data_IF_598570795967
#
_entry.id   IF_598570795967
#
_cell.length_a   1.000
_cell.length_b   1.000
_cell.length_c   1.000
_cell.angle_alpha   90.00
_cell.angle_beta   90.00
_cell.angle_gamma   90.00
#
_symmetry.space_group_name_H-M   'P 1'
#
loop_
_entity.id
_entity.type
_entity.pdbx_description
1 polymer ?
#
# COMPACT_ATOMS: atom_id res chain seq x y z
N UNK A 1 21.51 -12.11 -5.03
CA UNK A 1 20.45 -13.05 -5.42
C UNK A 1 19.22 -12.26 -5.22
N UNK A 2 18.01 -12.60 -4.38
CA UNK A 2 16.64 -11.48 -4.04
C UNK A 2 17.35 -11.22 -2.94
N UNK A 3 17.77 -9.37 -2.40
CA UNK A 3 17.97 -9.21 -1.54
C UNK A 3 17.18 -8.40 -0.51
N UNK A 4 16.01 -8.05 -1.04
CA UNK A 4 15.05 -7.43 -0.08
C UNK A 4 13.79 -6.68 -1.00
N UNK A 5 12.99 -6.46 -0.34
CA UNK A 5 11.55 -5.64 -1.60
C UNK A 5 12.04 -4.54 -1.67
N UNK A 6 12.26 -3.68 -2.89
CA UNK A 6 12.04 -2.54 -2.85
C UNK A 6 11.13 -1.72 -2.89
N UNK A 7 10.41 -1.83 -3.97
CA UNK A 7 9.21 -1.36 -4.48
C UNK A 7 7.63 -2.03 -4.95
N UNK A 8 6.50 -1.04 -4.08
CA UNK A 8 5.32 -1.88 -4.51
C UNK A 8 4.94 -0.94 -5.38
N UNK A 9 4.42 -1.34 -6.88
CA UNK A 9 3.25 -0.42 -7.41
C UNK A 9 2.28 -0.40 -7.76
N UNK A 10 1.78 0.54 -7.60
CA UNK A 10 0.43 0.44 -7.87
C UNK A 10 -0.20 0.79 -9.31
N UNK A 11 -1.59 1.38 -9.95
CA UNK A 11 -1.76 2.12 -11.33
C UNK A 11 -2.86 2.71 -10.86
N UNK A 12 -2.86 3.50 -11.33
CA UNK A 12 -4.07 4.56 -11.18
C UNK A 12 -4.43 5.38 -12.41
N UNK A 13 -5.36 5.45 -12.95
CA UNK A 13 -6.16 6.28 -13.88
C UNK A 13 -6.29 7.94 -14.35
N UNK A 14 -6.20 8.01 -12.94
CA UNK A 14 -6.09 9.81 -12.50
C UNK A 14 -5.17 9.73 -11.50
N UNK A 15 -3.75 9.90 -11.46
CA UNK A 15 -2.83 9.82 -10.80
C UNK A 15 -2.76 11.16 -9.70
N UNK A 16 -3.68 12.31 -9.87
CA UNK A 16 -3.87 13.06 -9.47
C UNK A 16 -4.22 12.96 -7.91
N UNK A 17 -5.49 12.05 -8.48
CA UNK A 17 -6.97 11.99 -7.14
C UNK A 17 -5.76 10.54 -6.37
N UNK A 18 -4.98 9.63 -7.17
CA UNK A 18 -4.32 8.64 -6.55
C UNK A 18 -3.28 9.45 -5.41
N UNK A 19 -2.77 10.72 -5.84
CA UNK A 19 -1.58 11.37 -4.93
C UNK A 19 -2.65 11.95 -3.83
N UNK A 20 -3.77 12.83 -4.01
CA UNK A 20 -4.63 13.35 -2.98
C UNK A 20 -5.25 12.32 -1.91
N UNK A 21 -5.83 10.80 -2.24
CA UNK A 21 -6.33 10.05 -1.48
C UNK A 21 -5.30 9.23 -0.47
N UNK A 22 -3.88 8.98 -1.06
CA UNK A 22 -2.96 8.63 -0.23
C UNK A 22 -2.00 9.11 0.24
N UNK A 23 -1.74 10.72 0.07
CA UNK A 23 -1.38 11.62 0.91
C UNK A 23 -2.48 11.48 2.29
N UNK A 24 -3.79 11.91 2.18
CA UNK A 24 -4.81 11.75 3.09
C UNK A 24 -4.55 10.58 4.12
N UNK A 25 -4.58 9.49 3.21
CA UNK A 25 -4.53 8.45 3.79
C UNK A 25 -3.05 8.03 4.90
N UNK A 26 -1.75 8.78 4.09
CA UNK A 26 -0.80 8.37 5.27
C UNK A 26 -0.10 9.34 5.99
N UNK A 27 -0.71 10.59 5.55
CA UNK A 27 -0.03 11.72 6.48
C UNK A 27 1.08 12.30 5.80
N UNK A 28 1.26 12.09 4.71
CA UNK A 28 2.54 12.44 4.06
C UNK A 28 2.37 12.72 2.60
N UNK A 29 2.90 13.50 2.08
CA UNK A 29 3.40 13.71 0.81
C UNK A 29 4.19 12.53 -0.27
N UNK A 30 3.93 12.75 -1.42
CA UNK A 30 4.99 11.91 -1.82
C UNK A 30 5.94 12.42 -2.05
N UNK A 31 7.25 11.76 -1.88
CA UNK A 31 8.85 12.33 -1.68
C UNK A 31 9.49 12.53 -3.14
N UNK A 32 8.77 11.91 -4.19
CA UNK A 32 8.95 12.01 -5.97
C UNK A 32 8.13 12.12 -6.77
N UNK A 33 8.07 12.59 -7.39
CA UNK A 33 6.92 12.91 -8.86
C UNK A 33 8.05 13.25 -10.02
N UNK A 34 7.63 12.24 -10.88
CA UNK A 34 8.26 11.83 -12.68
C UNK A 34 7.05 11.99 -13.14
N UNK A 35 7.46 13.50 -14.06
CA UNK A 35 6.51 14.04 -14.54
C UNK A 35 6.60 13.67 -16.72
N UNK A 36 6.45 13.73 -17.36
CA UNK A 36 6.20 13.60 -18.86
C UNK A 36 5.49 14.29 -19.41
N UNK A 37 6.39 15.55 -20.62
CA UNK A 37 5.24 16.22 -20.84
C UNK A 37 4.27 17.40 -20.01
N UNK A 38 4.88 17.31 -18.79
CA UNK A 38 4.39 18.20 -17.49
C UNK A 38 2.66 17.77 -17.04
N UNK A 39 2.53 16.22 -17.51
CA UNK A 39 2.07 15.45 -16.22
C UNK A 39 2.77 14.72 -15.86
N UNK A 40 2.01 14.53 -14.55
CA UNK A 40 2.06 13.35 -13.49
C UNK A 40 2.02 11.78 -13.89
N UNK A 41 3.53 11.14 -14.34
CA UNK A 41 3.74 9.85 -14.66
C UNK A 41 3.98 8.80 -13.65
N UNK A 42 4.47 9.24 -12.73
CA UNK A 42 4.60 8.42 -10.96
C UNK A 42 4.83 9.62 -10.41
N UNK A 43 4.72 9.10 -9.11
CA UNK A 43 4.72 9.22 -7.89
C UNK A 43 5.10 7.89 -6.91
N UNK A 44 6.00 8.47 -5.77
CA UNK A 44 6.22 7.60 -4.89
C UNK A 44 6.58 8.12 -3.83
N UNK A 45 5.62 7.36 -2.60
CA UNK A 45 6.26 7.52 -1.10
C UNK A 45 6.95 6.43 -0.39
N UNK A 46 7.32 7.17 0.04
CA UNK A 46 8.02 6.42 1.42
C UNK A 46 7.70 6.27 2.56
N UNK A 47 7.03 5.10 3.30
CA UNK A 47 6.52 4.87 4.41
C UNK A 47 6.77 3.89 5.16
N UNK A 48 6.48 3.84 6.75
CA UNK A 48 6.81 3.11 7.52
C UNK A 48 8.35 2.88 8.19
N UNK A 49 8.36 2.00 9.22
CA UNK A 49 9.82 1.79 9.70
C UNK A 49 10.83 1.69 9.05
N UNK A 50 10.23 1.11 7.68
CA UNK A 50 11.67 0.77 6.44
C UNK A 50 11.76 1.51 6.07
N UNK A 51 10.82 2.64 5.79
CA UNK A 51 11.06 3.98 4.23
C UNK A 51 11.10 2.73 2.90
N UNK A 52 9.69 2.27 2.74
CA UNK A 52 9.41 1.43 1.91
C UNK A 52 8.50 2.28 1.02
N UNK A 53 9.39 1.74 -0.31
CA UNK A 53 8.48 2.81 -1.57
C UNK A 53 7.19 2.19 -2.45
N UNK A 54 6.14 2.80 -2.18
CA UNK A 54 5.08 2.91 -2.67
C UNK A 54 5.38 3.94 -3.61
N UNK A 55 4.77 3.37 -4.91
CA UNK A 55 4.94 3.91 -5.90
C UNK A 55 3.52 3.74 -7.02
N UNK A 56 3.01 5.05 -8.05
CA UNK A 56 2.09 4.84 -8.38
C UNK A 56 2.44 4.84 -9.85
N UNK A 57 1.87 4.05 -10.79
CA UNK A 57 1.87 4.42 -12.17
C UNK A 57 0.97 4.58 -12.88
N UNK A 58 1.22 5.81 -13.86
CA UNK A 58 -0.21 6.04 -14.36
C UNK A 58 -0.46 5.27 -15.72
N UNK A 59 -1.79 4.34 -15.50
CA UNK A 59 -2.12 3.48 -16.01
C UNK A 59 -2.11 3.50 -17.77
N UNK A 60 -2.06 4.74 -18.28
CA UNK A 60 -1.33 4.91 -20.11
C UNK A 60 0.53 4.24 -19.99
N UNK A 61 0.95 4.20 -18.58
CA UNK A 61 2.49 3.61 -18.71
C UNK A 61 2.64 2.26 -18.03
N UNK A 62 1.51 1.38 -18.11
CA UNK A 62 1.51 0.64 -17.08
C UNK A 62 1.78 -0.86 -18.00
N UNK A 63 3.09 -2.20 -17.92
CA UNK A 63 3.30 -2.61 -18.76
C UNK A 63 2.10 -3.48 -19.28
N UNK A 64 2.21 -4.37 -20.05
CA UNK A 64 1.12 -5.27 -21.02
C UNK A 64 0.88 -5.90 -19.77
N UNK A 65 -0.75 -6.33 -19.42
CA UNK A 65 -1.07 -7.42 -18.78
C UNK A 65 -0.99 -7.24 -17.51
N UNK A 66 -0.87 -5.94 -17.08
CA UNK A 66 -1.15 -5.38 -15.63
C UNK A 66 -2.54 -5.28 -14.95
N UNK A 67 -2.17 -6.32 -14.54
CA UNK A 67 -4.07 -6.29 -13.45
C UNK A 67 -4.14 -6.20 -11.67
N UNK A 68 -4.89 -6.25 -11.27
CA UNK A 68 -4.79 -6.20 -9.59
C UNK A 68 -4.90 -7.20 -9.13
N UNK A 69 -5.06 -8.28 -10.15
CA UNK A 69 -4.63 -9.61 -9.01
C UNK A 69 -3.59 -10.04 -9.07
N UNK A 70 -3.39 -11.97 -8.21
CA UNK A 70 -2.22 -12.19 -8.44
C UNK A 70 -1.21 -12.02 -7.43
N UNK A 71 -1.01 -10.82 -6.71
CA UNK A 71 0.14 -11.04 -5.77
C UNK A 71 -1.03 -10.27 -4.45
N UNK A 72 -1.07 -10.34 -3.63
CA UNK A 72 -1.02 -9.43 -2.37
C UNK A 72 0.03 -8.79 -1.52
N UNK A 73 -0.71 -7.70 -1.22
CA UNK A 73 0.48 -6.71 -0.77
C UNK A 73 0.05 -6.27 0.47
N UNK A 74 0.41 -6.75 1.89
CA UNK A 74 -0.13 -6.33 3.27
C UNK A 74 0.74 -5.17 3.94
N UNK A 75 0.26 -4.47 4.56
CA UNK A 75 1.06 -3.35 5.21
C UNK A 75 0.66 -3.86 6.44
N UNK A 76 1.92 -3.63 7.75
CA UNK A 76 1.82 -3.83 8.91
C UNK A 76 1.31 -2.34 9.63
N UNK A 77 0.30 -3.00 10.76
CA UNK A 77 -0.76 -1.76 11.27
C UNK A 77 -1.02 -2.27 12.76
N UNK A 78 -0.86 -1.57 13.48
CA UNK A 78 -1.25 -1.80 14.90
C UNK A 78 -2.71 -2.32 15.41
N UNK A 79 -3.64 -1.68 14.68
CA UNK A 79 -4.72 -2.67 14.78
C UNK A 79 -5.43 -2.33 13.53
N UNK A 80 -5.49 -3.76 12.82
CA UNK A 80 -6.47 -3.85 12.04
C UNK A 80 -7.96 -3.15 11.70
N UNK A 81 -8.67 -3.63 12.54
CA UNK A 81 -10.23 -3.16 12.81
C UNK A 81 -10.00 -1.84 12.75
N UNK A 82 -9.33 -0.78 13.34
CA UNK A 82 -9.15 0.86 13.40
C UNK A 82 -8.49 1.39 11.60
N UNK A 83 -7.58 -0.18 11.12
CA UNK A 83 -7.08 0.87 9.62
C UNK A 83 -8.19 0.46 8.98
N UNK A 84 -8.48 -0.61 9.06
CA UNK A 84 -9.98 -1.16 7.76
C UNK A 84 -10.92 -0.36 7.95
N UNK A 85 -11.40 -0.04 9.27
CA UNK A 85 -12.27 0.80 9.15
C UNK A 85 -11.87 2.61 8.92
N UNK A 86 -11.07 3.21 8.79
CA UNK A 86 -10.62 4.26 8.21
C UNK A 86 -10.48 4.57 6.50
N UNK A 87 -9.72 2.90 6.05
CA UNK A 87 -9.84 2.69 5.04
C UNK A 87 -10.98 2.77 4.32
N UNK A 88 -12.24 2.55 4.63
CA UNK A 88 -13.52 2.30 4.07
C UNK A 88 -14.13 3.67 4.09
N UNK A 89 -13.66 4.21 5.29
CA UNK A 89 -14.71 5.58 5.22
C UNK A 89 -13.79 6.64 4.37
N UNK A 90 -12.50 6.20 3.86
CA UNK A 90 -12.08 7.13 2.75
C UNK A 90 -12.68 6.79 1.50
N UNK A 91 -13.44 5.97 1.18
CA UNK A 91 -13.73 5.42 0.16
C UNK A 91 -13.49 4.02 -0.76
N UNK A 92 -12.57 3.26 0.17
CA UNK A 92 -12.46 1.99 -0.44
C UNK A 92 -13.66 1.10 -0.06
N UNK A 93 -13.42 0.17 -1.34
CA UNK A 93 -14.21 -0.71 -0.88
C UNK A 93 -13.80 -2.39 -0.08
N UNK A 94 -14.71 -3.15 0.51
CA UNK A 94 -14.17 -4.32 1.43
C UNK A 94 -14.02 -5.32 0.26
N UNK A 95 -12.99 -6.27 0.29
CA UNK A 95 -11.73 -7.11 -0.68
C UNK A 95 -12.30 -8.37 0.25
N UNK A 96 -11.57 -8.60 1.42
CA UNK A 96 -11.58 -9.31 2.93
C UNK A 96 -11.47 -8.70 4.10
N UNK A 97 -13.06 -8.93 4.63
CA UNK A 97 -13.08 -8.06 6.15
C UNK A 97 -12.05 -8.84 6.81
N UNK A 98 -12.25 -8.26 8.31
CA UNK A 98 -11.12 -8.21 9.13
C UNK A 98 -11.00 -9.68 9.80
N UNK A 99 -10.09 -10.44 10.26
CA UNK A 99 -10.07 -11.61 10.19
C UNK A 99 -8.94 -12.06 10.84
N UNK A 100 -8.56 -13.07 12.08
CA UNK A 100 -7.43 -13.68 12.73
C UNK A 100 -7.95 -15.08 12.46
N UNK A 101 -6.31 -15.47 11.19
CA UNK A 101 -5.57 -16.22 11.08
C UNK A 101 -5.02 -17.05 12.01
N UNK A 102 -4.98 -16.53 13.15
CA UNK A 102 -3.88 -17.21 14.21
C UNK A 102 -3.85 -16.55 15.91
N UNK A 103 -2.74 -16.91 16.57
CA UNK A 103 -2.88 -15.94 17.44
C UNK A 103 -1.58 -14.85 16.93
N UNK A 104 -1.78 -13.86 17.26
CA UNK A 104 -0.89 -12.56 16.82
C UNK A 104 -1.08 -12.21 15.33
N UNK A 105 -1.49 -12.36 14.87
CA UNK A 105 -1.86 -12.97 12.62
C UNK A 105 -3.24 -12.24 12.37
N UNK A 106 -3.42 -10.84 12.12
CA UNK A 106 -4.52 -10.89 12.03
C UNK A 106 -4.76 -10.06 10.75
N UNK A 107 -5.77 -9.79 9.60
CA UNK A 107 -5.47 -9.56 8.31
C UNK A 107 -7.15 -8.91 7.87
N UNK A 108 -6.96 -8.10 6.52
CA UNK A 108 -7.71 -7.30 6.22
C UNK A 108 -7.41 -6.69 4.95
N UNK A 109 -8.22 -6.37 4.37
CA UNK A 109 -8.22 -5.84 2.43
C UNK A 109 -9.14 -5.42 2.08
N UNK A 110 -8.96 -4.36 1.74
CA UNK A 110 -9.65 -3.67 0.92
C UNK A 110 -9.54 -3.12 -0.88
N UNK A 111 -10.39 -2.88 -1.57
CA UNK A 111 -9.72 -2.14 -2.74
C UNK A 111 -10.05 -0.78 -2.97
N UNK A 112 -8.68 -0.37 -3.05
CA UNK A 112 -8.78 1.55 -3.14
C UNK A 112 -9.78 2.06 -4.22
N UNK A 113 -9.58 2.96 -4.30
CA UNK A 113 -10.58 4.02 -5.47
C UNK A 113 -10.03 3.71 -6.93
N UNK A 114 -8.73 3.19 -6.87
CA UNK A 114 -8.17 3.47 -7.91
C UNK A 114 -8.24 1.87 -8.73
N UNK A 115 -8.71 0.92 -7.71
CA UNK A 115 -8.87 -0.66 -8.20
C UNK A 115 -7.94 -1.54 -7.86
N UNK A 116 -6.54 -1.08 -6.83
CA UNK A 116 -5.86 -1.68 -6.42
C UNK A 116 -5.97 -2.62 -5.01
N UNK A 117 -5.62 -3.73 -4.77
CA UNK A 117 -5.85 -4.31 -3.49
C UNK A 117 -4.60 -3.98 -2.34
N UNK A 118 -5.22 -3.88 -1.33
CA UNK A 118 -4.36 -2.94 -0.40
C UNK A 118 -4.82 -3.89 0.96
N UNK A 119 -3.63 -4.69 1.07
CA UNK A 119 -3.79 -5.09 2.65
C UNK A 119 -3.14 -4.61 3.29
N UNK A 120 -3.60 -4.71 4.86
CA UNK A 120 -2.93 -4.35 6.32
C UNK A 120 -3.25 -5.98 7.29
N UNK A 121 -2.24 -5.98 7.65
CA UNK A 121 -2.36 -6.94 8.67
C UNK A 121 -1.27 -6.54 10.29
N UNK A 122 -1.85 -7.18 11.43
CA UNK A 122 -0.65 -7.15 12.37
C UNK A 122 -0.41 -8.71 12.61
N UNK A 123 1.25 -8.83 12.30
CA UNK A 123 1.83 -9.96 12.49
C UNK A 123 2.99 -9.90 13.69
N UNK A 124 2.51 -10.64 14.59
CA UNK A 124 3.74 -10.57 15.36
C UNK A 124 5.25 -10.57 15.42
N UNK A 125 5.40 -11.38 14.54
CA UNK A 125 6.94 -11.83 13.62
C UNK A 125 7.44 -10.38 13.25
N UNK A 126 6.71 -9.65 12.71
CA UNK A 126 7.05 -7.89 12.24
C UNK A 126 7.66 -7.09 13.26
N UNK A 127 7.14 -7.38 14.45
CA UNK A 127 7.33 -6.70 15.60
C UNK A 127 8.63 -7.32 16.33
N UNK A 128 8.43 -8.70 16.49
CA UNK A 128 9.28 -9.16 16.50
C UNK A 128 11.07 -8.96 16.33
N UNK A 129 10.87 -8.87 14.81
CA UNK A 129 12.07 -8.62 13.60
C UNK A 129 12.58 -6.95 13.87
N UNK A 130 11.84 -5.93 13.94
CA UNK A 130 11.76 -4.54 13.62
C UNK A 130 12.35 -4.16 15.09
N UNK A 131 11.88 -4.50 16.27
CA UNK A 131 12.17 -4.42 18.05
C UNK A 131 13.66 -5.39 18.47
N UNK A 132 13.80 -6.35 18.06
CA UNK A 132 14.56 -7.42 18.38
C UNK A 132 15.51 -8.05 17.19
N UNK A 133 15.81 -7.08 16.37
CA UNK A 133 16.90 -7.53 15.16
C UNK A 133 18.24 -7.65 15.20
N UNK A 134 18.58 -7.07 16.72
CA UNK A 134 19.91 -7.08 16.90
C UNK A 134 20.17 -8.85 17.46
N UNK A 135 19.27 -9.58 17.84
CA UNK A 135 19.14 -10.88 18.15
C UNK A 135 19.53 -11.98 17.57
#
# INVERSE_FOLDING_TARGET
MLRGLTTVNFFADDLSAAQAWYTELLGVEPYFVREIEGVPAYIEFRIGDYQHELGFIDRRFAPPGQSAGGTMTYWAVDDVQAAFDRLVSLGATVHQEVREQGPGFVTASVVDPFGNVLGVMYNQHYLDMLGGSGE
#
